data_IF_985517794921
#
_entry.id   IF_985517794921
#
_cell.length_a   1.000
_cell.length_b   1.000
_cell.length_c   1.000
_cell.angle_alpha   90.00
_cell.angle_beta   90.00
_cell.angle_gamma   90.00
#
_symmetry.space_group_name_H-M   'P 1'
#
loop_
_entity.id
_entity.type
_entity.pdbx_description
1 polymer ?
#
# COMPACT_ATOMS: atom_id res chain seq x y z
N UNK A 1 -3.92 -6.71 14.28
CA UNK A 1 -4.59 -5.89 13.23
C UNK A 1 -5.94 -5.60 13.88
N UNK A 2 -6.96 -4.65 14.09
CA UNK A 2 -8.28 -4.70 14.04
C UNK A 2 -9.04 -3.94 13.36
N UNK A 3 -9.72 -4.72 13.01
CA UNK A 3 -10.60 -4.83 11.76
C UNK A 3 -12.21 -4.06 12.38
N UNK A 4 -12.58 -3.51 11.75
CA UNK A 4 -13.95 -2.87 12.33
C UNK A 4 -14.47 -2.99 10.94
N UNK A 5 -15.66 -3.37 10.96
CA UNK A 5 -17.06 -3.66 9.87
C UNK A 5 -17.75 -2.46 9.67
N UNK A 6 -17.96 -1.75 10.85
CA UNK A 6 -18.73 -0.52 10.75
C UNK A 6 -19.82 -0.93 11.30
N UNK A 7 -20.23 -2.11 11.92
CA UNK A 7 -21.48 -2.01 12.64
C UNK A 7 -22.03 -1.44 13.44
N UNK A 8 -21.28 -0.85 14.87
CA UNK A 8 -21.01 -0.42 15.85
C UNK A 8 -19.93 0.99 15.22
N UNK A 9 -21.23 2.39 15.84
CA UNK A 9 -20.27 3.75 15.90
C UNK A 9 -18.93 3.99 16.95
N UNK A 10 -18.87 3.02 18.12
CA UNK A 10 -18.13 3.15 19.06
C UNK A 10 -17.09 2.20 18.76
N UNK A 11 -17.14 1.60 17.96
CA UNK A 11 -16.15 0.47 17.84
C UNK A 11 -16.14 -0.67 18.66
N UNK A 12 -17.23 -0.83 19.68
CA UNK A 12 -17.43 -1.81 20.86
C UNK A 12 -16.79 -3.25 19.24
N UNK A 13 -17.38 -3.14 18.61
CA UNK A 13 -17.36 -4.30 17.90
C UNK A 13 -16.35 -4.84 16.78
N UNK A 14 -15.34 -3.61 16.69
CA UNK A 14 -14.76 -3.81 15.99
C UNK A 14 -13.71 -5.52 16.45
N UNK A 15 -13.01 -6.40 15.63
CA UNK A 15 -12.15 -7.55 16.18
C UNK A 15 -10.91 -7.06 15.95
N UNK A 16 -10.12 -7.88 16.68
CA UNK A 16 -8.55 -7.94 16.88
C UNK A 16 -8.22 -9.54 15.81
N UNK A 17 -7.64 -9.50 14.93
CA UNK A 17 -6.87 -10.36 13.98
C UNK A 17 -5.50 -10.48 14.46
N UNK A 18 -4.47 -11.74 14.14
CA UNK A 18 -3.08 -11.75 14.89
C UNK A 18 -2.95 -12.49 13.06
N UNK A 19 -2.28 -11.35 12.52
CA UNK A 19 -1.38 -11.90 11.34
C UNK A 19 -0.33 -12.36 12.05
N UNK A 20 0.63 -13.42 11.33
CA UNK A 20 1.88 -13.98 11.45
C UNK A 20 2.94 -12.78 10.92
N UNK A 21 4.04 -12.58 11.58
CA UNK A 21 4.98 -12.24 10.34
C UNK A 21 5.51 -12.27 9.28
N UNK A 22 5.69 -11.56 8.87
CA UNK A 22 6.38 -12.15 7.08
C UNK A 22 7.72 -11.23 7.24
N UNK A 23 8.41 -11.78 6.34
CA UNK A 23 10.06 -11.20 5.77
C UNK A 23 9.36 -11.11 4.41
N UNK A 24 9.14 -9.57 4.53
CA UNK A 24 8.40 -8.89 3.20
C UNK A 24 9.53 -8.73 1.85
N UNK A 25 10.97 -8.78 2.71
CA UNK A 25 11.94 -8.49 1.83
C UNK A 25 12.31 -9.67 0.73
N UNK A 26 12.45 -10.76 1.87
CA UNK A 26 12.72 -12.54 1.35
C UNK A 26 11.67 -12.35 -0.22
N UNK A 27 9.96 -12.33 0.44
CA UNK A 27 9.38 -12.57 -0.33
C UNK A 27 9.05 -11.63 -1.77
N UNK A 28 9.67 -10.28 -1.51
CA UNK A 28 9.83 -9.30 -2.86
C UNK A 28 11.08 -9.87 -3.66
N UNK A 29 12.01 -10.26 -2.48
CA UNK A 29 12.93 -10.65 -3.95
C UNK A 29 12.65 -12.04 -4.87
N UNK A 30 11.82 -13.25 -4.06
CA UNK A 30 11.92 -13.93 -4.36
C UNK A 30 10.28 -13.96 -5.75
N UNK A 31 9.23 -13.52 -5.08
CA UNK A 31 8.70 -12.99 -6.10
C UNK A 31 8.90 -12.22 -7.89
N UNK A 32 10.28 -11.12 -7.72
CA UNK A 32 10.77 -10.58 -9.00
C UNK A 32 11.69 -11.60 -9.27
N UNK A 33 12.28 -12.59 -8.35
CA UNK A 33 13.48 -13.51 -9.15
C UNK A 33 12.45 -14.63 -10.09
N UNK A 34 11.15 -14.93 -9.57
CA UNK A 34 9.72 -15.75 -10.21
C UNK A 34 9.36 -15.26 -11.49
N UNK A 35 9.16 -13.70 -11.30
CA UNK A 35 8.72 -13.32 -12.46
C UNK A 35 9.93 -13.47 -13.61
N UNK A 36 11.01 -12.95 -13.36
CA UNK A 36 12.00 -13.21 -14.25
C UNK A 36 12.15 -14.56 -14.76
N UNK A 37 12.29 -15.38 -14.13
CA UNK A 37 12.21 -16.31 -14.74
C UNK A 37 11.54 -17.26 -15.80
N UNK A 38 10.11 -16.72 -15.17
CA UNK A 38 9.12 -17.56 -15.94
C UNK A 38 8.39 -16.72 -17.03
N UNK A 39 9.14 -15.11 -17.16
CA UNK A 39 8.52 -14.27 -17.95
C UNK A 39 7.16 -13.85 -17.73
N UNK A 40 7.20 -13.75 -16.50
CA UNK A 40 5.18 -13.37 -15.81
C UNK A 40 5.69 -11.90 -15.29
N UNK A 41 4.67 -11.14 -15.57
CA UNK A 41 4.55 -10.20 -15.62
C UNK A 41 3.72 -9.42 -13.97
N UNK A 42 4.46 -9.03 -13.01
CA UNK A 42 4.17 -9.03 -12.12
C UNK A 42 3.27 -7.36 -11.72
N UNK A 43 1.93 -7.69 -11.04
CA UNK A 43 0.93 -7.07 -10.77
C UNK A 43 0.86 -5.74 -10.90
N UNK A 44 2.55 -5.31 -10.79
CA UNK A 44 2.74 -4.02 -10.16
C UNK A 44 4.28 -3.54 -11.37
N UNK A 45 3.88 -2.76 -12.04
CA UNK A 45 5.21 -2.05 -12.72
C UNK A 45 5.39 -0.46 -12.20
N UNK A 46 6.26 0.31 -13.42
CA UNK A 46 7.07 1.06 -12.88
C UNK A 46 5.97 2.46 -13.13
N UNK A 47 4.74 2.12 -13.68
CA UNK A 47 3.69 3.09 -13.52
C UNK A 47 3.55 3.77 -12.45
N UNK A 48 2.98 2.33 -11.93
CA UNK A 48 2.47 2.54 -10.26
C UNK A 48 3.37 2.66 -9.59
N UNK A 49 4.85 3.28 -9.71
CA UNK A 49 5.99 3.82 -8.82
C UNK A 49 5.59 5.13 -8.96
N UNK A 50 5.87 5.43 -10.29
CA UNK A 50 5.24 7.14 -10.75
C UNK A 50 4.06 7.40 -10.03
N UNK A 51 3.26 7.06 -10.01
CA UNK A 51 1.69 7.67 -9.64
C UNK A 51 2.21 7.40 -8.41
N UNK A 52 2.96 7.01 -7.79
CA UNK A 52 3.06 6.91 -6.21
C UNK A 52 3.96 8.46 -5.63
N UNK A 53 4.83 8.28 -6.64
CA UNK A 53 5.55 9.71 -6.70
C UNK A 53 5.23 10.67 -6.40
N UNK A 54 4.29 10.85 -7.96
CA UNK A 54 3.50 12.32 -7.99
C UNK A 54 2.34 12.27 -6.74
N UNK A 55 1.75 10.96 -6.00
CA UNK A 55 0.98 11.41 -4.57
C UNK A 55 2.04 12.25 -3.88
N UNK A 56 3.13 11.59 -3.57
CA UNK A 56 4.41 12.18 -2.44
C UNK A 56 4.13 13.94 -3.06
N UNK A 57 4.55 14.18 -4.50
CA UNK A 57 4.52 15.64 -4.57
C UNK A 57 3.69 16.32 -4.37
N UNK A 58 2.31 15.79 -4.88
CA UNK A 58 1.23 16.72 -4.23
C UNK A 58 1.00 16.46 -2.95
N UNK A 59 2.19 15.68 -1.63
CA UNK A 59 1.40 15.82 -0.20
C UNK A 59 2.56 17.07 -0.34
N UNK A 60 3.56 17.33 -0.53
CA UNK A 60 4.84 18.45 -0.10
C UNK A 60 4.19 19.80 -0.88
N UNK A 61 3.51 19.70 -2.10
CA UNK A 61 2.55 21.14 -2.56
C UNK A 61 1.52 21.25 -1.57
N UNK A 62 0.60 20.26 -1.22
CA UNK A 62 -0.51 20.79 -0.22
C UNK A 62 -0.32 21.42 0.88
N UNK A 63 1.23 20.78 1.86
CA UNK A 63 1.71 21.74 2.58
C UNK A 63 1.66 23.40 2.61
N UNK A 64 2.86 23.48 1.47
CA UNK A 64 2.68 24.95 0.72
C UNK A 64 1.61 25.41 0.45
N UNK A 65 0.77 24.82 -0.23
CA UNK A 65 -0.53 25.86 -0.47
C UNK A 65 -1.55 25.55 0.45
N UNK A 66 -1.45 25.15 1.60
CA UNK A 66 -2.85 24.55 2.75
C UNK A 66 -3.81 24.45 2.06
N UNK A 67 -3.77 23.71 1.00
CA UNK A 67 -5.58 23.10 0.45
C UNK A 67 -5.08 21.68 -0.55
N UNK A 68 -5.85 21.05 -0.34
CA UNK A 68 -5.86 19.94 -1.32
C UNK A 68 -5.63 19.87 -2.76
N UNK A 69 -4.93 18.65 -2.79
CA UNK A 69 -4.31 19.03 -4.36
C UNK A 69 -4.67 17.73 -4.76
N UNK A 70 -5.01 17.75 -6.21
CA UNK A 70 -5.72 17.15 -7.11
C UNK A 70 -4.17 16.59 -8.02
N UNK A 71 -4.16 14.98 -8.17
CA UNK A 71 -3.18 13.95 -8.72
C UNK A 71 -3.43 13.26 -9.47
#
# INVERSE_FOLDING_TARGET
MVIDDGQSLDGSLAGCEILPACDQYTEQAEQFSQAILTGTALPYGIADSIASMRVLDAVFASEDQKKWINV
#
